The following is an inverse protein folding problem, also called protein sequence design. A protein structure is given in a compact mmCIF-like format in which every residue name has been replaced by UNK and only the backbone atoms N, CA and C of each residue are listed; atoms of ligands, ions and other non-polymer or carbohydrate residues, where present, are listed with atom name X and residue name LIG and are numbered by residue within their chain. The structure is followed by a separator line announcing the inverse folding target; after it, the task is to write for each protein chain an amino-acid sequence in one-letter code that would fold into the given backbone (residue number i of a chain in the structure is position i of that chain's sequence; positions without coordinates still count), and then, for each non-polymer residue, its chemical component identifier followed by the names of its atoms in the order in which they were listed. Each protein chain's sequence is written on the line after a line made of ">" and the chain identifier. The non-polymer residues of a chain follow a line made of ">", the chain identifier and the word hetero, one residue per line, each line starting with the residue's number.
data_IF_006357116086
#
_entry.id   IF_006357116086
#
_cell.length_a   1.000
_cell.length_b   1.000
_cell.length_c   1.000
_cell.angle_alpha   90.00
_cell.angle_beta   90.00
_cell.angle_gamma   90.00
#
_symmetry.space_group_name_H-M   'P 1'
#
loop_
_entity.id
_entity.type
_entity.pdbx_description
1 polymer ?
#
# COMPACT_ATOMS: atom_id res chain seq x y z
N UNK A 1 29.00 15.61 0.38
CA UNK A 1 28.28 14.93 1.46
C UNK A 1 28.05 13.90 1.91
N UNK A 2 28.05 13.18 2.10
CA UNK A 2 28.14 11.35 2.64
C UNK A 2 26.80 11.37 3.63
N UNK A 3 25.48 11.49 3.14
CA UNK A 3 24.54 11.20 3.94
C UNK A 3 24.27 9.95 4.88
N UNK A 4 24.41 10.71 6.52
CA UNK A 4 24.08 9.37 7.37
C UNK A 4 22.62 9.91 7.82
N UNK A 5 22.67 8.71 8.78
CA UNK A 5 21.18 9.24 9.51
C UNK A 5 20.88 10.09 10.20
N UNK A 6 22.35 10.78 10.88
CA UNK A 6 21.95 11.94 11.99
C UNK A 6 21.74 13.06 11.14
N UNK A 7 22.66 13.18 10.01
CA UNK A 7 22.20 14.05 8.86
C UNK A 7 20.89 14.60 8.52
N UNK A 8 20.44 13.24 8.05
CA UNK A 8 19.40 13.03 7.26
C UNK A 8 17.82 13.47 8.63
N UNK A 9 17.94 13.14 9.71
CA UNK A 9 17.44 13.37 10.58
C UNK A 9 17.59 15.27 10.97
N UNK A 10 18.63 15.65 10.90
CA UNK A 10 19.01 17.22 11.31
C UNK A 10 18.36 18.19 9.83
N UNK A 11 18.56 17.49 8.95
CA UNK A 11 18.36 17.71 7.73
C UNK A 11 16.51 18.00 7.65
N UNK A 12 15.52 16.87 8.30
CA UNK A 12 14.54 16.97 8.71
C UNK A 12 14.36 17.84 9.45
N UNK A 13 14.53 17.96 10.42
CA UNK A 13 13.91 19.27 11.80
C UNK A 13 14.54 20.61 11.66
N UNK A 14 15.73 20.46 10.42
CA UNK A 14 15.68 22.45 9.86
C UNK A 14 14.94 22.77 8.87
N UNK A 15 14.15 21.68 8.64
CA UNK A 15 12.69 22.13 7.07
C UNK A 15 12.33 23.52 6.93
N UNK A 16 11.93 24.21 6.75
CA UNK A 16 11.05 25.31 6.40
C UNK A 16 9.53 24.60 6.37
N UNK A 17 9.34 23.68 5.86
CA UNK A 17 7.98 23.16 6.05
C UNK A 17 7.87 22.73 7.23
N UNK A 18 6.29 22.90 8.21
CA UNK A 18 6.11 22.69 9.07
C UNK A 18 5.81 21.51 9.31
N UNK A 19 5.07 20.61 8.09
CA UNK A 19 4.26 19.19 8.23
C UNK A 19 6.04 18.28 8.38
N UNK A 20 7.22 18.65 7.59
CA UNK A 20 8.44 18.11 7.21
C UNK A 20 8.85 17.97 8.68
N UNK A 21 8.91 18.81 9.85
CA UNK A 21 8.96 19.36 11.01
C UNK A 21 8.15 17.98 11.79
N UNK A 22 7.03 17.97 11.49
CA UNK A 22 6.28 17.26 12.39
C UNK A 22 6.46 15.73 12.33
N UNK A 23 6.58 15.80 11.22
CA UNK A 23 6.56 14.17 10.79
C UNK A 23 8.00 13.56 10.72
N UNK A 24 9.03 14.01 10.79
CA UNK A 24 10.27 13.79 11.80
C UNK A 24 9.98 13.67 13.09
N UNK A 25 9.46 14.70 13.86
CA UNK A 25 9.44 14.50 15.25
C UNK A 25 8.35 13.46 15.53
N UNK A 26 7.73 12.82 14.58
CA UNK A 26 6.69 11.99 14.77
C UNK A 26 7.43 10.51 14.69
N UNK A 27 8.33 10.28 13.82
CA UNK A 27 8.81 9.21 13.36
C UNK A 27 9.87 9.03 14.69
N UNK A 28 10.63 10.28 15.33
CA UNK A 28 11.52 9.87 16.44
C UNK A 28 10.64 9.28 17.46
N UNK A 29 9.66 10.12 17.83
CA UNK A 29 8.74 9.20 19.10
C UNK A 29 7.43 8.49 18.39
N UNK A 30 8.20 7.81 17.32
CA UNK A 30 7.23 6.55 17.18
C UNK A 30 5.82 6.45 16.75
N UNK A 31 5.25 7.74 17.32
CA UNK A 31 4.24 8.46 16.67
C UNK A 31 3.68 8.24 14.90
N UNK A 32 3.65 6.85 14.27
CA UNK A 32 3.68 6.80 13.25
C UNK A 32 2.26 6.78 12.79
N UNK A 33 1.95 7.05 11.35
CA UNK A 33 0.85 6.79 10.92
C UNK A 33 -0.09 5.29 10.85
N UNK A 34 -1.31 5.44 10.74
CA UNK A 34 -2.41 4.09 11.56
C UNK A 34 -3.13 3.88 10.15
N UNK A 35 -3.16 2.65 9.57
CA UNK A 35 -4.31 2.18 8.70
C UNK A 35 -5.39 2.37 9.06
N UNK A 36 -5.97 3.30 7.61
CA UNK A 36 -7.17 3.25 7.47
C UNK A 36 -7.74 2.57 6.89
N UNK A 37 -7.30 1.93 5.73
CA UNK A 37 -8.01 1.35 4.88
C UNK A 37 -6.65 0.37 4.64
N UNK A 38 -7.65 -1.44 4.41
CA UNK A 38 -5.98 -2.29 4.39
C UNK A 38 -7.04 -3.63 3.66
N UNK A 39 -6.57 -3.42 2.13
CA UNK A 39 -7.85 -4.05 1.66
C UNK A 39 -7.00 -5.30 0.20
N UNK A 40 -7.48 -6.25 0.35
CA UNK A 40 -6.84 -7.04 -1.31
C UNK A 40 -7.14 -6.72 -2.67
N UNK A 41 -6.89 -7.11 -3.48
CA UNK A 41 -7.35 -6.78 -4.90
C UNK A 41 -8.76 -7.45 -5.16
N UNK A 42 -9.55 -8.38 -4.06
CA UNK A 42 -10.73 -8.91 -5.02
C UNK A 42 -12.11 -7.91 -4.00
N UNK A 43 -11.75 -7.12 -3.03
CA UNK A 43 -12.50 -6.60 -2.46
C UNK A 43 -12.96 -5.04 -3.24
N UNK A 44 -12.15 -4.52 -4.51
CA UNK A 44 -12.20 -3.86 -5.19
C UNK A 44 -12.57 -3.81 -6.33
N UNK A 45 -13.69 -3.03 -6.53
CA UNK A 45 -14.15 -2.90 -8.09
C UNK A 45 -12.93 -1.84 -9.01
N UNK A 46 -12.48 -1.10 -8.42
CA UNK A 46 -11.44 -0.07 -9.12
C UNK A 46 -10.51 -0.57 -9.45
N UNK A 47 -9.88 -0.56 -10.91
CA UNK A 47 -8.72 -0.75 -11.03
C UNK A 47 -7.71 0.86 -10.50
N UNK A 48 -6.73 0.58 -9.88
CA UNK A 48 -5.68 1.68 -9.44
C UNK A 48 -4.39 1.61 -10.21
N UNK A 49 -3.82 2.44 -11.01
CA UNK A 49 -2.33 2.56 -11.30
C UNK A 49 -1.40 3.36 -10.07
N UNK A 50 -0.40 2.07 -10.07
CA UNK A 50 0.86 2.72 -9.16
C UNK A 50 1.64 3.02 -9.35
N UNK A 51 1.60 4.45 -10.57
CA UNK A 51 2.21 5.60 -10.83
C UNK A 51 2.42 6.63 -9.68
N UNK A 52 2.68 7.10 -9.06
CA UNK A 52 3.35 7.88 -8.34
C UNK A 52 2.22 9.15 -8.79
N UNK A 53 2.23 10.08 -9.99
CA UNK A 53 1.54 10.71 -10.13
C UNK A 53 -0.31 10.68 -10.35
N UNK A 54 -0.61 9.09 -9.98
CA UNK A 54 -1.70 8.88 -9.98
C UNK A 54 -1.78 8.74 -8.26
N UNK A 55 -1.02 8.37 -7.82
CA UNK A 55 -0.90 8.28 -6.37
C UNK A 55 -0.93 9.53 -5.93
N UNK A 56 -0.30 10.68 -5.86
CA UNK A 56 -0.84 12.02 -4.83
C UNK A 56 -1.80 12.42 -5.67
N UNK A 57 -2.64 12.03 -6.60
CA UNK A 57 -3.88 12.48 -7.09
C UNK A 57 -4.82 11.67 -6.54
N UNK A 58 -4.89 10.21 -5.68
CA UNK A 58 -5.65 9.86 -5.06
C UNK A 58 -5.48 10.38 -3.39
N UNK A 59 -3.80 10.42 -3.11
CA UNK A 59 -4.20 11.13 -1.93
C UNK A 59 -5.23 12.39 -1.41
N UNK A 60 -5.32 13.24 -2.75
CA UNK A 60 -5.32 14.67 -2.49
C UNK A 60 -6.97 14.51 -2.98
N UNK A 61 -7.71 14.01 -3.90
CA UNK A 61 -9.02 13.01 -3.62
C UNK A 61 -9.18 12.55 -2.40
N UNK A 62 -8.64 12.10 -1.53
CA UNK A 62 -9.13 11.26 -0.91
C UNK A 62 -9.26 12.36 0.45
N UNK A 63 -8.22 13.66 0.32
CA UNK A 63 -7.96 14.42 1.51
C UNK A 63 -8.93 15.73 1.29
N UNK A 64 -9.55 15.87 0.45
CA UNK A 64 -10.60 16.60 0.48
C UNK A 64 -12.06 16.08 0.90
N UNK A 65 -11.87 14.43 0.60
CA UNK A 65 -13.19 13.72 0.58
C UNK A 65 -13.49 13.66 2.38
N UNK A 66 -12.33 13.65 2.74
CA UNK A 66 -12.21 13.79 4.58
C UNK A 66 -12.17 14.85 5.11
N UNK A 67 -12.28 15.86 4.55
CA UNK A 67 -11.92 17.55 4.98
C UNK A 67 -11.01 17.42 5.65
N UNK A 68 -9.21 16.65 5.34
CA UNK A 68 -7.89 16.93 5.95
C UNK A 68 -7.28 17.47 5.04
N UNK A 69 -5.72 17.51 5.21
CA UNK A 69 -4.98 18.14 4.32
C UNK A 69 -3.89 17.13 3.74
N UNK A 70 -3.92 17.78 2.29
CA UNK A 70 -2.94 15.97 1.97
C UNK A 70 -2.01 15.47 2.35
N UNK A 71 -1.23 16.20 3.06
CA UNK A 71 -0.01 16.12 3.53
C UNK A 71 -0.18 14.96 4.77
N UNK A 72 -1.26 14.79 5.33
CA UNK A 72 -1.68 13.48 5.83
C UNK A 72 -2.76 12.44 5.48
N UNK A 73 -2.32 11.75 4.20
CA UNK A 73 -3.15 10.97 4.10
C UNK A 73 -2.04 10.45 2.81
N UNK A 74 -2.05 9.33 3.17
CA UNK A 74 -0.87 8.42 1.93
C UNK A 74 -1.05 7.27 1.60
N UNK A 75 -1.13 7.05 0.71
CA UNK A 75 -1.65 5.75 -0.11
C UNK A 75 -0.38 5.04 -0.72
N UNK A 76 -0.07 3.57 -0.64
CA UNK A 76 0.40 2.74 -0.82
C UNK A 76 -0.40 1.54 -1.57
N UNK A 77 0.23 1.63 -3.04
CA UNK A 77 -0.45 0.99 -4.08
C UNK A 77 0.69 0.22 -4.55
N UNK A 78 0.97 -1.10 -4.01
CA UNK A 78 2.36 -1.86 -4.75
C UNK A 78 1.98 -1.86 -6.02
N UNK A 79 2.85 -1.94 -7.10
CA UNK A 79 2.55 -2.46 -8.05
C UNK A 79 2.12 -3.97 -8.34
N UNK A 80 1.48 -4.61 -9.44
CA UNK A 80 1.40 -6.10 -9.76
C UNK A 80 2.33 -6.71 -9.74
N UNK A 81 2.58 -7.73 -9.09
CA UNK A 81 3.65 -9.06 -8.79
C UNK A 81 4.08 -9.26 -10.34
N UNK A 82 5.19 -8.68 -10.73
CA UNK A 82 5.32 -9.28 -11.89
C UNK A 82 6.08 -10.40 -11.75
N UNK A 83 5.96 -11.85 -11.43
CA UNK A 83 7.23 -12.81 -11.16
C UNK A 83 7.47 -13.34 -12.87
N UNK A 84 9.01 -13.03 -12.69
CA UNK A 84 9.58 -12.96 -13.80
C UNK A 84 9.86 -14.79 -14.23
N UNK A 85 9.82 -15.41 -12.48
CA UNK A 85 10.13 -16.75 -12.60
C UNK A 85 9.09 -17.26 -14.03
N UNK A 86 7.78 -16.65 -14.34
CA UNK A 86 6.59 -17.17 -14.62
C UNK A 86 7.10 -17.48 -15.97
N UNK A 87 7.76 -16.17 -16.28
CA UNK A 87 8.24 -15.71 -17.83
C UNK A 87 10.00 -16.26 -18.44
N UNK A 88 10.25 -16.98 -17.48
CA UNK A 88 11.31 -17.83 -17.93
C UNK A 88 10.56 -19.14 -18.64
N UNK A 89 11.25 -19.74 -19.29
CA UNK A 89 10.59 -20.64 -20.51
C UNK A 89 11.54 -21.40 -20.11
N UNK A 90 10.97 -22.48 -20.32
CA UNK A 90 11.80 -24.43 -20.26
C UNK A 90 11.27 -24.95 -21.30
N UNK A 91 12.26 -25.59 -22.25
CA UNK A 91 12.38 -26.43 -23.55
C UNK A 91 11.85 -27.97 -22.62
N UNK A 92 10.50 -28.30 -22.77
CA UNK A 92 10.55 -29.91 -22.97
C UNK A 92 9.43 -30.21 -24.15
N UNK A 93 10.42 -31.69 -24.54
CA UNK A 93 10.28 -32.28 -25.87
C UNK A 93 10.40 -31.52 -27.26
N UNK A 94 10.91 -30.25 -27.40
CA UNK A 94 11.30 -29.28 -28.12
C UNK A 94 10.28 -28.08 -28.53
N UNK A 95 9.11 -27.87 -26.91
CA UNK A 95 8.60 -26.84 -26.97
C UNK A 95 9.23 -26.32 -25.78
N UNK A 96 9.10 -24.87 -25.71
CA UNK A 96 9.44 -23.94 -24.65
C UNK A 96 7.81 -23.89 -23.87
N UNK A 97 7.68 -24.31 -22.50
CA UNK A 97 6.54 -23.74 -21.86
C UNK A 97 6.93 -22.89 -20.91
N UNK A 98 6.02 -22.55 -20.53
CA UNK A 98 6.38 -21.22 -18.60
C UNK A 98 6.84 -22.35 -17.72
N UNK A 99 7.65 -21.67 -17.15
CA UNK A 99 8.28 -22.55 -15.96
C UNK A 99 6.97 -22.90 -14.48
N UNK A 100 5.67 -22.27 -14.51
CA UNK A 100 4.43 -22.26 -13.40
C UNK A 100 3.98 -23.38 -14.28
N UNK A 101 3.65 -23.44 -15.83
CA UNK A 101 3.27 -24.93 -16.23
C UNK A 101 3.72 -25.58 -15.89
N UNK A 102 4.83 -25.52 -15.37
CA UNK A 102 5.51 -27.05 -15.14
C UNK A 102 6.06 -27.52 -13.83
N UNK A 103 6.45 -26.58 -12.77
CA UNK A 103 6.47 -26.41 -11.62
C UNK A 103 5.59 -25.91 -10.63
N UNK A 104 4.84 -26.81 -9.60
CA UNK A 104 4.00 -26.41 -8.99
C UNK A 104 4.21 -25.42 -7.73
N UNK A 105 5.31 -25.38 -7.61
CA UNK A 105 6.17 -24.54 -6.47
C UNK A 105 5.95 -22.60 -7.23
N UNK A 106 6.09 -22.91 -8.20
CA UNK A 106 6.53 -21.57 -8.95
C UNK A 106 5.04 -21.29 -8.94
N UNK A 107 4.17 -21.85 -9.68
CA UNK A 107 2.35 -21.34 -9.33
C UNK A 107 1.96 -20.91 -8.39
N UNK A 108 2.41 -21.79 -7.06
CA UNK A 108 2.43 -21.58 -5.79
C UNK A 108 2.61 -20.38 -4.93
N UNK A 109 4.25 -19.80 -5.26
CA UNK A 109 4.75 -18.58 -4.97
C UNK A 109 4.02 -17.80 -5.41
N UNK A 110 4.03 -17.51 -6.84
CA UNK A 110 2.72 -16.99 -7.37
C UNK A 110 1.99 -16.61 -7.05
N UNK A 111 1.13 -16.94 -6.75
CA UNK A 111 -0.51 -16.93 -6.19
C UNK A 111 0.01 -16.53 -4.71
N UNK A 112 1.25 -16.50 -4.09
CA UNK A 112 1.09 -16.32 -2.69
C UNK A 112 0.86 -14.66 -3.06
N UNK A 113 1.83 -14.54 -3.54
CA UNK A 113 2.63 -12.82 -3.89
C UNK A 113 1.23 -12.36 -4.18
N UNK A 114 0.09 -12.77 -5.23
CA UNK A 114 -1.12 -11.83 -6.12
C UNK A 114 -2.05 -12.37 -4.29
N UNK A 115 -1.80 -13.37 -3.23
CA UNK A 115 -2.95 -13.05 -2.42
C UNK A 115 -2.26 -12.15 -0.93
N UNK A 116 -1.00 -11.75 -1.12
CA UNK A 116 -0.48 -10.99 -0.17
C UNK A 116 -0.58 -9.51 -0.57
N UNK A 117 -0.56 -8.98 -2.08
CA UNK A 117 -0.95 -7.91 -2.63
C UNK A 117 -2.10 -7.12 -1.63
N UNK A 118 -1.43 -5.90 -1.12
CA UNK A 118 -2.78 -5.20 -0.52
C UNK A 118 -2.77 -4.00 -0.33
N UNK A 119 -3.42 -2.93 -1.02
CA UNK A 119 -3.96 -1.45 -0.80
C UNK A 119 -3.91 -1.11 0.36
N UNK A 120 -3.08 0.25 0.86
CA UNK A 120 -3.21 0.70 2.06
C UNK A 120 -3.33 2.02 2.09
N UNK A 121 -4.22 2.67 2.79
CA UNK A 121 -4.68 4.17 3.17
C UNK A 121 -4.47 4.41 4.55
N UNK A 122 -3.40 4.91 4.74
CA UNK A 122 -2.67 5.76 5.63
C UNK A 122 -2.52 7.34 6.42
N UNK A 123 -3.27 7.41 7.38
CA UNK A 123 -3.28 8.62 8.28
C UNK A 123 -3.30 9.07 9.84
N UNK A 124 -2.77 10.39 10.36
CA UNK A 124 -2.83 10.19 11.80
C UNK A 124 -3.89 9.80 12.29
N UNK A 125 -3.86 9.15 13.36
CA UNK A 125 -4.68 8.99 14.56
C UNK A 125 -6.03 9.11 14.73
N UNK A 126 -6.19 10.71 14.76
CA UNK A 126 -6.75 12.04 14.48
C UNK A 126 -8.00 11.86 13.44
N UNK A 127 -7.48 11.24 12.15
CA UNK A 127 -8.01 11.23 10.69
C UNK A 127 -8.79 9.82 10.78
N UNK A 128 -8.05 9.11 10.78
CA UNK A 128 -8.39 7.33 10.54
C UNK A 128 -9.80 7.34 10.35
N UNK A 129 -10.52 8.03 11.41
CA UNK A 129 -12.03 7.26 10.86
C UNK A 129 -12.56 8.03 9.56
N UNK A 130 -12.21 9.57 9.43
CA UNK A 130 -12.71 10.47 7.97
C UNK A 130 -12.12 9.56 7.24
N UNK A 131 -10.77 9.30 7.11
CA UNK A 131 -9.96 9.06 5.45
C UNK A 131 -10.37 7.51 5.47
N UNK A 132 -10.64 6.77 6.58
CA UNK A 132 -11.07 5.50 6.30
C UNK A 132 -12.84 4.86 5.50
N UNK A 133 -13.32 6.18 6.25
CA UNK A 133 -14.39 6.28 5.20
C UNK A 133 -14.53 6.63 3.60
N UNK A 134 -13.89 7.59 3.53
CA UNK A 134 -13.35 8.57 2.19
C UNK A 134 -12.88 7.12 1.40
N UNK A 135 -12.01 6.25 2.00
CA UNK A 135 -11.01 5.44 0.99
C UNK A 135 -11.81 4.21 0.84
N UNK A 136 -12.85 3.85 1.37
CA UNK A 136 -14.16 2.65 1.50
C UNK A 136 -14.41 2.98 -0.20
N UNK A 137 -15.22 4.56 0.22
CA UNK A 137 -15.99 5.08 -0.76
C UNK A 137 -15.14 5.01 -1.79
N UNK A 138 -14.43 5.80 -2.36
CA UNK A 138 -13.98 6.18 -3.05
C UNK A 138 -13.26 4.74 -4.35
N UNK A 139 -12.80 3.77 -3.18
CA UNK A 139 -12.23 2.44 -3.86
C UNK A 139 -13.62 1.33 -4.17
N UNK A 140 -14.58 2.10 -3.77
CA UNK A 140 -15.68 0.88 -3.76
C UNK A 140 -15.51 -0.39 -3.18
N UNK A 141 -14.65 -0.46 -2.29
CA UNK A 141 -14.05 -1.34 -1.32
C UNK A 141 -15.76 -2.23 -0.66
N UNK A 142 -15.89 -3.19 -1.19
CA UNK A 142 -17.07 -4.10 -1.06
C UNK A 142 -16.89 -4.52 0.93
N UNK A 143 -17.86 -4.24 1.33
CA UNK A 143 -17.53 -4.65 2.87
C UNK A 143 -17.42 -5.77 3.33
N UNK A 144 -15.98 -6.10 3.73
CA UNK A 144 -15.72 -7.57 4.11
C UNK A 144 -16.98 -7.56 5.28
N UNK A 145 -17.58 -8.97 5.11
CA UNK A 145 -18.78 -9.17 5.93
C UNK A 145 -17.46 -9.87 7.42
N UNK A 146 -17.62 -9.20 8.36
CA UNK A 146 -16.62 -9.78 9.53
C UNK A 146 -16.91 -11.14 9.52
N UNK A 147 -15.74 -12.20 9.09
CA UNK A 147 -15.55 -13.29 9.82
C UNK A 147 -15.51 -13.54 11.41
N UNK A 148 -16.15 -13.41 11.91
CA UNK A 148 -15.83 -13.63 13.33
C UNK A 148 -15.27 -14.98 13.12
N UNK A 149 -13.61 -14.48 13.53
CA UNK A 149 -12.86 -15.86 13.90
C UNK A 149 -13.94 -16.25 15.78
N UNK A 150 -14.26 -17.94 15.17
CA UNK A 150 -14.86 -18.69 16.49
C UNK A 150 -13.87 -19.26 17.03
N UNK A 151 -13.50 -18.45 18.60
CA UNK A 151 -12.52 -18.33 19.25
C UNK A 151 -13.08 -17.49 20.60
N UNK A 152 -14.05 -17.24 20.49
CA UNK A 152 -14.90 -16.77 21.80
C UNK A 152 -16.25 -17.06 21.88
N UNK A 153 -16.16 -18.53 22.75
CA UNK A 153 -17.00 -19.30 23.26
C UNK A 153 -16.58 -20.16 23.85
#
# INVERSE_FOLDING_TARGET
>A
PKMDDSEFDLILQGSKLKYVKEISARLLARRLFKRALYTDMGSMEWSVDSNPNSVRRIEAELAEMADVEPEYVLTDIPKMPEIPEIKAGVEIKGKVVGLDAVSRLVGTIAQAHRDNWRLGVYTIPEHREAVGKAAREFFKVKRETRQFVLTEL
#
